data_IF_645604823832
#
_entry.id   IF_645604823832
#
_cell.length_a   1.000
_cell.length_b   1.000
_cell.length_c   1.000
_cell.angle_alpha   90.00
_cell.angle_beta   90.00
_cell.angle_gamma   90.00
#
_symmetry.space_group_name_H-M   'P 1'
#
loop_
_entity.id
_entity.type
_entity.pdbx_description
1 polymer ?
#
# COMPACT_ATOMS: atom_id res chain seq x y z
N UNK A 1 -13.52 -10.56 -2.14
CA UNK A 1 -13.78 -9.59 -1.74
C UNK A 1 -13.41 -8.19 -2.81
N UNK A 2 -13.65 -7.29 -3.12
CA UNK A 2 -13.47 -6.37 -4.02
C UNK A 2 -12.02 -5.61 -4.04
N UNK A 3 -10.87 -6.18 -4.55
CA UNK A 3 -9.84 -5.52 -4.04
C UNK A 3 -9.95 -4.04 -5.16
N UNK A 4 -10.38 -3.64 -5.64
CA UNK A 4 -10.41 -2.60 -6.69
C UNK A 4 -11.45 -2.06 -6.67
N UNK A 5 -11.45 -0.28 -6.56
CA UNK A 5 -12.69 0.62 -6.96
C UNK A 5 -12.49 1.51 -7.56
N UNK A 6 -13.03 1.60 -9.36
CA UNK A 6 -12.65 3.04 -9.53
C UNK A 6 -13.68 4.18 -9.76
N UNK A 7 -13.14 5.58 -9.60
CA UNK A 7 -13.86 6.65 -9.57
C UNK A 7 -13.04 8.19 -10.55
N UNK A 8 -14.01 8.99 -10.14
CA UNK A 8 -12.63 9.81 -11.17
C UNK A 8 -12.81 11.28 -10.37
N UNK A 9 -12.14 12.08 -10.23
CA UNK A 9 -12.00 13.59 -9.74
C UNK A 9 -11.49 14.47 -10.65
N UNK A 10 -12.69 15.51 -11.01
CA UNK A 10 -12.05 16.50 -12.14
C UNK A 10 -11.44 15.10 -13.97
N UNK A 11 -10.39 15.50 -14.16
CA UNK A 11 -10.15 14.72 -15.12
C UNK A 11 -9.57 13.46 -14.97
N UNK A 12 -9.19 13.31 -13.73
CA UNK A 12 -8.20 12.22 -13.43
C UNK A 12 -9.00 11.14 -12.95
N UNK A 13 -8.39 9.64 -13.26
CA UNK A 13 -8.63 8.49 -13.08
C UNK A 13 -8.47 7.98 -12.03
N UNK A 14 -9.28 7.57 -11.22
CA UNK A 14 -8.41 7.56 -9.67
C UNK A 14 -8.91 5.73 -8.84
N UNK A 15 -8.22 5.20 -8.27
CA UNK A 15 -8.79 3.66 -7.75
C UNK A 15 -8.68 3.67 -5.84
N UNK A 16 -9.41 2.89 -5.59
CA UNK A 16 -9.10 2.99 -4.14
C UNK A 16 -8.76 1.05 -4.61
N UNK A 17 -7.53 1.12 -3.37
CA UNK A 17 -6.67 -0.13 -3.65
C UNK A 17 -7.02 -0.74 -2.31
N UNK A 18 -7.38 -2.53 -1.99
CA UNK A 18 -7.24 -2.45 -0.54
C UNK A 18 -5.93 -3.35 -0.46
N UNK A 19 -5.41 -2.88 0.65
CA UNK A 19 -3.77 -3.35 1.08
C UNK A 19 -3.91 -4.15 2.18
N UNK A 20 -5.07 -4.57 2.67
CA UNK A 20 -4.71 -5.38 3.61
C UNK A 20 -5.84 -4.85 4.83
N UNK A 21 -6.21 -5.70 6.14
CA UNK A 21 -6.71 -5.44 7.34
C UNK A 21 -5.54 -5.42 8.55
N UNK A 22 -5.56 -4.28 9.41
CA UNK A 22 -5.28 -4.39 10.42
C UNK A 22 -5.79 -4.34 11.99
N UNK A 23 -6.02 -4.83 13.07
CA UNK A 23 -6.78 -4.54 14.54
C UNK A 23 -5.84 -3.87 15.05
N UNK A 24 -6.62 -2.90 15.69
CA UNK A 24 -6.16 -2.41 16.53
C UNK A 24 -7.19 -1.96 18.02
N UNK A 25 -6.33 -1.47 19.13
CA UNK A 25 -7.58 -1.50 20.00
C UNK A 25 -8.96 -0.58 19.97
N UNK A 26 -9.62 -1.11 20.23
CA UNK A 26 -10.76 -0.11 20.18
C UNK A 26 -11.11 0.59 21.34
N UNK A 27 -10.37 0.97 22.01
CA UNK A 27 -10.46 1.54 23.37
C UNK A 27 -9.04 3.33 22.38
N UNK A 28 -8.47 2.96 22.13
CA UNK A 28 -7.66 3.43 21.51
C UNK A 28 -8.02 4.28 20.45
N UNK A 29 -8.90 3.47 19.43
CA UNK A 29 -9.55 4.22 18.22
C UNK A 29 -10.82 5.27 18.51
N UNK A 30 -11.21 4.74 19.85
CA UNK A 30 -12.86 5.36 20.11
C UNK A 30 -12.51 6.65 21.32
N UNK A 31 -11.36 6.90 21.66
CA UNK A 31 -11.05 7.51 23.24
C UNK A 31 -11.77 7.36 24.06
N UNK A 32 -13.27 8.70 24.27
CA UNK A 32 -13.32 9.29 25.01
C UNK A 32 -14.56 8.33 24.95
N UNK A 33 -15.35 8.23 23.84
CA UNK A 33 -16.41 7.10 23.66
C UNK A 33 -16.39 5.92 24.43
N UNK A 34 -17.57 5.59 25.15
CA UNK A 34 -17.47 4.45 26.06
C UNK A 34 -17.79 2.84 25.34
N UNK A 35 -17.02 1.68 25.57
CA UNK A 35 -16.96 0.65 24.76
C UNK A 35 -18.68 0.24 24.77
N UNK A 36 -18.90 0.14 25.92
CA UNK A 36 -20.50 -0.08 25.73
C UNK A 36 -21.70 0.62 24.47
N UNK A 37 -20.86 1.97 23.71
CA UNK A 37 -21.59 2.45 22.66
C UNK A 37 -20.94 1.97 21.34
N UNK A 38 -19.44 2.09 21.11
CA UNK A 38 -18.67 1.68 20.34
C UNK A 38 -18.78 0.36 19.66
N UNK A 39 -19.09 -0.98 20.68
CA UNK A 39 -19.08 -2.39 20.40
C UNK A 39 -20.52 -2.53 19.35
N UNK A 40 -21.82 -1.70 19.83
CA UNK A 40 -22.61 -1.75 18.82
C UNK A 40 -22.49 -1.65 17.22
N UNK A 41 -21.39 -0.73 17.27
CA UNK A 41 -20.86 -0.41 16.27
C UNK A 41 -20.29 -1.29 15.04
N UNK A 42 -19.10 -1.61 16.24
CA UNK A 42 -17.85 -2.28 15.27
C UNK A 42 -17.77 -3.25 16.75
N UNK A 43 -17.56 -4.87 16.35
CA UNK A 43 -17.91 -5.60 17.39
C UNK A 43 -16.13 -5.95 17.50
N UNK A 44 -15.72 -5.72 18.64
CA UNK A 44 -13.76 -6.17 18.90
C UNK A 44 -13.82 -7.62 19.40
N UNK A 45 -12.46 -8.04 18.96
CA UNK A 45 -12.28 -9.32 19.33
C UNK A 45 -11.76 -9.97 20.54
N UNK A 46 -11.59 -10.42 21.17
CA UNK A 46 -11.19 -11.17 22.49
C UNK A 46 -9.67 -10.40 23.13
N UNK A 47 -9.39 -9.48 22.14
CA UNK A 47 -8.39 -8.68 22.80
C UNK A 47 -8.76 -7.43 22.81
N UNK A 48 -9.85 -7.00 22.46
CA UNK A 48 -10.49 -5.72 22.21
C UNK A 48 -10.25 -4.98 21.19
N UNK A 49 -9.97 -5.40 20.08
CA UNK A 49 -9.24 -5.01 18.86
C UNK A 49 -10.13 -4.72 17.59
N UNK A 50 -10.42 -3.95 17.45
CA UNK A 50 -11.36 -3.78 15.97
C UNK A 50 -10.77 -3.37 14.87
N UNK A 51 -11.52 -4.40 13.85
CA UNK A 51 -10.38 -4.12 12.11
C UNK A 51 -10.27 -2.94 11.56
N UNK A 52 -9.11 -2.41 10.87
CA UNK A 52 -9.43 -1.65 9.94
C UNK A 52 -8.76 -1.90 9.12
N UNK A 53 -8.91 -1.47 8.03
CA UNK A 53 -8.58 -1.45 6.23
C UNK A 53 -7.48 -0.85 5.96
N UNK A 54 -6.68 -0.96 5.43
CA UNK A 54 -5.67 -0.27 4.81
C UNK A 54 -5.54 -0.16 3.45
N UNK A 55 -6.06 1.11 3.76
CA UNK A 55 -6.67 1.55 1.78
C UNK A 55 -5.90 2.15 1.00
N UNK A 56 -5.14 2.20 0.29
CA UNK A 56 -4.70 3.10 -0.77
C UNK A 56 -5.33 3.76 -1.86
N UNK A 57 -4.92 5.22 -2.58
CA UNK A 57 -5.31 5.92 -3.55
C UNK A 57 -4.30 5.56 -4.80
N UNK A 58 -4.73 5.46 -5.84
CA UNK A 58 -3.91 5.33 -7.01
C UNK A 58 -4.73 5.90 -8.06
N UNK A 59 -3.63 7.15 -8.32
CA UNK A 59 -4.38 8.12 -9.49
C UNK A 59 -3.52 8.19 -10.82
N UNK A 60 -3.98 7.91 -11.66
CA UNK A 60 -3.52 8.17 -13.19
C UNK A 60 -3.55 9.33 -13.78
N UNK A 61 -2.27 9.71 -13.80
CA UNK A 61 -1.75 10.76 -13.97
C UNK A 61 -0.97 11.22 -15.50
N UNK A 62 -1.22 12.32 -16.31
CA UNK A 62 -0.59 12.43 -17.76
C UNK A 62 0.87 12.16 -17.26
N UNK A 63 1.69 12.12 -16.01
CA UNK A 63 3.13 12.18 -16.40
C UNK A 63 3.45 11.11 -15.86
N UNK A 64 2.59 9.96 -15.19
CA UNK A 64 2.49 8.85 -14.67
C UNK A 64 1.70 8.38 -13.21
N UNK A 65 2.00 7.35 -12.57
CA UNK A 65 1.15 6.67 -11.94
C UNK A 65 1.65 7.78 -10.20
N UNK A 66 0.70 7.76 -9.43
CA UNK A 66 0.81 8.31 -8.23
C UNK A 66 -0.41 7.17 -7.07
N UNK A 67 1.02 6.73 -6.28
CA UNK A 67 0.39 6.34 -5.42
C UNK A 67 0.17 7.06 -3.61
N UNK A 68 -0.84 7.22 -3.26
CA UNK A 68 -1.33 7.77 -2.04
C UNK A 68 -1.18 6.71 -1.12
N UNK A 69 -0.05 6.79 0.21
CA UNK A 69 -0.07 5.68 0.82
C UNK A 69 0.32 4.26 0.18
N UNK A 70 1.03 3.57 0.99
CA UNK A 70 1.43 1.90 0.97
C UNK A 70 0.93 1.03 1.78
N UNK A 71 0.17 0.85 2.47
CA UNK A 71 -0.40 -0.35 3.02
C UNK A 71 0.99 -0.32 4.10
N UNK A 72 1.11 -1.64 4.80
CA UNK A 72 2.28 -2.32 5.44
C UNK A 72 3.26 -3.06 4.81
N UNK A 73 3.01 -3.36 3.82
CA UNK A 73 4.17 -4.19 2.87
C UNK A 73 4.10 -5.70 3.24
N UNK A 74 5.56 -5.90 3.31
CA UNK A 74 5.96 -7.61 3.78
C UNK A 74 7.04 -7.91 4.90
N UNK A 75 7.37 -7.01 5.39
CA UNK A 75 8.82 -6.71 5.99
C UNK A 75 8.35 -6.97 7.99
N UNK A 76 7.34 -7.29 8.05
CA UNK A 76 7.32 -7.10 9.46
C UNK A 76 7.03 -9.03 10.47
N UNK A 77 7.54 -9.02 11.08
CA UNK A 77 7.95 -10.57 11.63
C UNK A 77 6.41 -10.97 12.47
N UNK A 78 6.47 -12.37 12.76
CA UNK A 78 5.56 -12.64 13.01
C UNK A 78 4.81 -12.25 14.48
N UNK A 79 5.41 -11.55 15.41
CA UNK A 79 5.35 -11.59 16.30
C UNK A 79 4.58 -9.35 16.03
N UNK A 80 4.77 -9.21 15.02
CA UNK A 80 4.29 -7.78 15.01
C UNK A 80 2.84 -7.87 14.58
N UNK A 81 2.67 -9.00 13.31
CA UNK A 81 1.82 -9.87 12.73
C UNK A 81 0.84 -10.03 13.50
N UNK A 82 0.95 -10.72 15.02
CA UNK A 82 0.18 -11.38 15.71
C UNK A 82 -0.43 -10.04 16.76
N UNK A 83 0.49 -8.99 17.04
CA UNK A 83 -0.43 -8.14 17.56
C UNK A 83 -1.30 -7.15 17.22
N UNK A 84 -0.90 -6.49 15.76
CA UNK A 84 -1.44 -5.66 14.91
C UNK A 84 -2.70 -6.68 14.14
N UNK A 85 -2.44 -7.96 14.62
CA UNK A 85 -3.95 -9.17 14.02
C UNK A 85 -3.77 -8.47 12.02
N UNK A 86 -2.47 -8.24 11.80
CA UNK A 86 -2.37 -8.22 10.00
C UNK A 86 -2.79 -9.39 9.30
N UNK A 87 -3.70 -8.83 8.54
CA UNK A 87 -4.05 -10.03 7.22
C UNK A 87 -4.15 -8.95 5.97
N UNK A 88 -2.76 -9.11 5.61
CA UNK A 88 -2.58 -8.61 3.71
C UNK A 88 -1.55 -9.45 3.35
N UNK A 89 -1.61 -10.67 3.77
CA UNK A 89 -1.18 -11.38 2.03
C UNK A 89 -1.56 -11.53 1.30
N UNK A 90 -0.82 -11.58 -0.26
CA UNK A 90 -1.17 -11.63 -1.68
C UNK A 90 -1.98 -12.75 -1.74
N UNK A 91 -2.60 -12.71 -2.80
CA UNK A 91 -2.79 -14.06 -3.25
C UNK A 91 -1.87 -14.79 -4.91
N UNK A 92 -1.32 -13.82 -5.60
CA UNK A 92 -0.65 -14.25 -6.40
C UNK A 92 0.74 -12.96 -5.94
N UNK A 93 0.50 -11.73 -5.82
CA UNK A 93 1.99 -10.88 -4.97
C UNK A 93 1.93 -11.31 -3.70
N UNK A 94 2.75 -10.41 -2.93
CA UNK A 94 3.31 -10.55 -1.70
C UNK A 94 2.50 -10.02 -0.86
N UNK A 95 1.70 -9.17 -1.47
CA UNK A 95 0.98 -8.35 -0.53
C UNK A 95 -0.61 -8.20 -1.02
N UNK A 96 -1.70 -7.82 -0.87
CA UNK A 96 -2.88 -7.67 -1.20
C UNK A 96 -2.89 -5.97 -2.15
N UNK A 97 -2.27 -5.05 -1.59
CA UNK A 97 -1.87 -3.72 -2.39
C UNK A 97 -0.98 -3.99 -3.82
N UNK A 98 -0.40 -5.36 -3.71
CA UNK A 98 0.22 -5.67 -5.42
C UNK A 98 -1.07 -6.36 -6.13
N UNK A 99 -1.81 -7.05 -5.53
CA UNK A 99 -2.69 -8.20 -6.09
C UNK A 99 -3.85 -7.09 -6.49
N UNK A 100 -4.08 -5.84 -5.61
CA UNK A 100 -4.48 -4.68 -5.74
C UNK A 100 -4.59 -3.97 -7.35
N UNK A 101 -3.22 -3.17 -7.22
CA UNK A 101 -2.54 -2.67 -8.34
C UNK A 101 -2.64 -4.00 -10.06
N UNK A 102 -2.10 -4.70 -9.69
CA UNK A 102 -2.59 -5.94 -10.56
C UNK A 102 -3.24 -6.22 -11.27
N UNK A 103 -4.83 -5.88 -10.27
CA UNK A 103 -6.29 -5.98 -10.91
C UNK A 103 -6.74 -4.79 -11.63
N UNK A 104 -5.70 -3.35 -11.46
CA UNK A 104 -5.97 -2.00 -11.55
C UNK A 104 -5.63 -2.47 -13.26
N UNK A 105 -4.69 -3.24 -13.69
CA UNK A 105 -3.69 -3.72 -14.79
C UNK A 105 -1.98 -2.68 -14.53
N UNK A 106 -1.79 -2.75 -13.27
CA UNK A 106 0.03 -1.84 -13.02
C UNK A 106 0.85 -2.85 -12.32
N UNK A 107 1.77 -2.74 -11.82
CA UNK A 107 2.33 -3.15 -11.34
C UNK A 107 3.53 -2.66 -10.69
N UNK A 108 4.15 -2.65 -9.06
CA UNK A 108 4.70 -1.43 -8.34
C UNK A 108 6.00 -0.82 -8.75
N UNK A 109 6.05 -1.69 -9.79
CA UNK A 109 7.45 -0.36 -10.55
C UNK A 109 6.59 0.46 -11.33
N UNK A 110 5.38 0.66 -11.95
CA UNK A 110 4.92 1.18 -12.46
C UNK A 110 4.63 2.67 -11.95
N UNK A 111 4.75 2.66 -10.98
CA UNK A 111 4.17 3.89 -10.04
C UNK A 111 5.55 4.83 -9.77
N UNK A 112 5.12 5.98 -10.33
CA UNK A 112 6.51 6.92 -10.49
C UNK A 112 6.44 7.78 -8.85
N UNK A 113 5.31 8.13 -8.46
CA UNK A 113 5.44 8.64 -7.21
C UNK A 113 4.70 8.02 -6.01
N UNK A 114 5.38 8.37 -4.91
CA UNK A 114 4.35 7.75 -3.33
C UNK A 114 4.30 9.29 -2.65
N UNK A 115 3.20 9.31 -2.25
CA UNK A 115 2.71 10.11 -1.22
C UNK A 115 2.26 9.81 0.04
N UNK A 116 2.38 9.98 1.05
CA UNK A 116 2.29 9.46 2.53
C UNK A 116 1.43 10.38 2.68
N UNK A 117 0.44 10.11 3.08
CA UNK A 117 -0.53 11.01 4.42
C UNK A 117 0.18 11.15 5.65
N UNK A 118 1.01 10.26 6.02
CA UNK A 118 1.82 10.55 7.51
C UNK A 118 2.48 8.91 7.39
N UNK A 119 3.52 9.02 8.27
CA UNK A 119 4.46 7.52 8.26
C UNK A 119 4.39 6.41 9.53
N UNK A 120 2.94 6.22 9.49
CA UNK A 120 2.52 4.98 10.54
C UNK A 120 2.38 3.98 9.66
N UNK A 121 2.77 2.46 10.12
CA UNK A 121 3.48 1.80 9.67
C UNK A 121 2.17 1.26 8.24
N UNK A 122 1.09 1.58 8.65
CA UNK A 122 -0.30 1.03 8.05
C UNK A 122 -0.06 1.80 6.68
N UNK A 123 0.18 3.45 6.89
CA UNK A 123 0.27 4.18 5.43
C UNK A 123 1.84 4.36 4.79
N UNK A 124 2.67 3.60 5.60
CA UNK A 124 4.07 3.62 4.62
C UNK A 124 4.86 2.50 4.84
N UNK A 125 4.20 1.31 5.39
CA UNK A 125 5.35 0.65 5.37
C UNK A 125 5.37 -0.30 4.08
N UNK A 126 4.31 -0.02 3.07
CA UNK A 126 5.48 -0.72 1.95
C UNK A 126 5.52 -0.02 1.16
N UNK A 127 6.29 1.06 1.52
CA UNK A 127 7.19 2.36 0.69
C UNK A 127 8.69 1.64 0.52
N UNK A 128 9.14 0.26 1.31
CA UNK A 128 10.08 -0.92 1.10
C UNK A 128 9.84 -1.75 1.07
N UNK A 129 10.08 -3.08 0.55
CA UNK A 129 9.83 -4.41 0.47
C UNK A 129 11.17 -5.09 1.02
N UNK A 130 11.19 -6.09 1.31
CA UNK A 130 11.81 -7.76 1.10
C UNK A 130 11.87 -7.86 0.31
N UNK A 131 13.52 -7.95 -0.09
CA UNK A 131 14.46 -8.94 -1.26
C UNK A 131 13.65 -9.85 -0.74
N UNK A 132 13.19 -11.47 -1.33
CA UNK A 132 13.34 -12.68 -1.18
C UNK A 132 14.14 -13.39 -1.32
N UNK A 133 15.38 -12.82 -2.35
CA UNK A 133 16.54 -12.97 -2.38
C UNK A 133 17.50 -12.79 -1.39
N UNK A 134 17.48 -12.24 -1.02
CA UNK A 134 17.86 -11.47 0.67
C UNK A 134 16.89 -12.06 1.89
N UNK A 135 16.10 -12.95 2.08
CA UNK A 135 15.45 -13.78 3.04
C UNK A 135 16.73 -13.95 3.91
N UNK A 136 17.47 -15.11 3.15
CA UNK A 136 18.95 -15.71 4.71
C UNK A 136 19.69 -14.84 4.43
N UNK A 137 20.22 -13.32 4.01
CA UNK A 137 21.21 -12.77 4.03
C UNK A 137 21.23 -12.31 5.77
N UNK A 138 22.29 -12.54 6.41
CA UNK A 138 21.98 -11.50 7.95
C UNK A 138 22.14 -10.35 7.74
N UNK A 139 22.42 -9.83 6.88
CA UNK A 139 22.73 -8.43 6.62
C UNK A 139 21.25 -7.48 6.05
N UNK A 140 19.95 -8.35 6.08
CA UNK A 140 18.82 -7.95 5.54
C UNK A 140 18.60 -6.43 5.20
N UNK A 141 18.34 -6.28 3.62
CA UNK A 141 18.60 -4.57 3.52
C UNK A 141 17.20 -4.79 2.92
N UNK A 142 16.67 -3.88 3.47
CA UNK A 142 15.13 -3.24 2.94
C UNK A 142 15.44 -2.36 1.89
N UNK A 143 15.24 -2.44 0.39
CA UNK A 143 14.83 -1.87 -0.92
C UNK A 143 14.10 -0.87 -0.90
N UNK A 144 14.30 -0.05 -1.51
CA UNK A 144 13.38 1.44 -1.72
C UNK A 144 12.53 0.61 -3.31
N UNK A 145 10.68 0.69 -3.52
CA UNK A 145 10.90 0.38 -4.54
C UNK A 145 12.13 0.79 -5.78
N UNK A 146 11.73 0.12 -6.88
CA UNK A 146 12.86 0.88 -7.95
C UNK A 146 12.34 1.78 -9.25
N UNK A 147 12.63 3.03 -8.67
CA UNK A 147 12.83 4.14 -9.73
C UNK A 147 11.87 3.35 -10.80
N UNK A 148 10.86 4.05 -11.64
CA UNK A 148 9.93 3.69 -12.76
C UNK A 148 11.47 3.87 -13.92
N UNK A 149 11.65 2.80 -14.81
CA UNK A 149 12.90 3.38 -15.88
C UNK A 149 12.39 3.80 -16.38
N UNK A 150 12.99 5.37 -16.31
CA UNK A 150 12.37 6.20 -17.48
C UNK A 150 13.11 5.92 -18.81
N UNK A 151 11.94 5.51 -19.96
CA UNK A 151 12.13 5.20 -21.28
C UNK A 151 13.11 6.55 -21.71
N UNK A 152 15.11 6.40 -21.65
CA UNK A 152 15.34 7.66 -22.72
C UNK A 152 15.03 7.16 -23.60
N UNK A 153 13.80 8.16 -24.77
CA UNK A 153 13.92 8.21 -25.84
C UNK A 153 14.61 9.54 -26.39
N UNK A 154 15.89 8.88 -27.37
CA UNK A 154 16.98 9.39 -27.97
C UNK A 154 16.13 9.98 -29.09
N UNK A 155 15.49 11.36 -29.28
CA UNK A 155 15.26 12.13 -30.28
C UNK A 155 15.88 12.00 -31.62
N UNK A 156 15.58 11.74 -32.85
CA UNK A 156 16.30 11.85 -34.00
C UNK A 156 17.82 13.33 -33.84
N UNK A 157 18.86 12.96 -34.30
CA UNK A 157 19.82 13.87 -34.76
C UNK A 157 19.12 14.95 -35.46
N UNK A 158 18.89 16.01 -35.59
CA UNK A 158 18.43 16.92 -36.96
C UNK A 158 20.07 17.42 -37.53
N UNK A 159 19.84 16.51 -39.06
CA UNK A 159 20.93 16.60 -40.15
C UNK A 159 21.24 18.10 -40.37
N UNK A 160 22.30 18.68 -40.43
CA UNK A 160 22.65 20.10 -41.15
C UNK A 160 23.07 19.56 -42.14
N UNK A 161 22.18 20.27 -43.34
CA UNK A 161 23.10 20.15 -44.56
C UNK A 161 23.57 21.77 -44.95
N UNK A 162 24.30 21.84 -45.67
CA UNK A 162 25.07 22.73 -45.82
C UNK A 162 24.24 23.59 -46.97
#
# INVERSE_FOLDING_TARGET
MTLLRSFQVGGLRCHTLEGGLQRLDGGAMFGVVPRTLWKTRIEPDDRNRIPLAMRCVLVEHDDGLVLIDTALGNKEDAKFLDIYGIENQGLEGATQLEDALASAGFLPRDVKWVINTHLHFDHAGGNTTMDPDLENDPRRHVRPAPPGSGSSTSGPAAGRSR
#
